data_IF_894951518082
#
_entry.id   IF_894951518082
#
_cell.length_a   1.000
_cell.length_b   1.000
_cell.length_c   1.000
_cell.angle_alpha   90.00
_cell.angle_beta   90.00
_cell.angle_gamma   90.00
#
_symmetry.space_group_name_H-M   'P 1'
#
loop_
_entity.id
_entity.type
_entity.pdbx_description
1 polymer ?
#
# COMPACT_ATOMS: atom_id res chain seq x y z
N UNK A 1 -1.98 33.53 14.99
CA UNK A 1 -3.12 32.68 15.50
C UNK A 1 -4.45 33.02 15.99
N UNK A 2 -5.79 32.52 15.57
CA UNK A 2 -6.98 32.62 16.23
C UNK A 2 -7.26 32.47 17.77
N UNK A 3 -6.85 33.50 18.32
CA UNK A 3 -6.70 32.96 19.43
C UNK A 3 -8.68 33.91 20.49
N UNK A 4 -8.93 32.82 20.01
CA UNK A 4 -10.47 32.94 20.55
C UNK A 4 -11.28 31.61 21.02
N UNK A 5 -11.96 31.73 21.60
CA UNK A 5 -13.12 30.49 22.31
C UNK A 5 -13.71 30.50 20.91
N UNK A 6 -13.19 28.65 20.53
CA UNK A 6 -14.20 28.00 19.26
C UNK A 6 -15.60 27.59 19.47
N UNK A 7 -16.03 27.92 18.58
CA UNK A 7 -17.90 27.60 18.99
C UNK A 7 -17.61 25.69 19.06
N UNK A 8 -18.14 25.44 19.94
CA UNK A 8 -17.96 24.09 20.29
C UNK A 8 -19.37 23.24 18.85
N UNK A 9 -19.12 21.87 18.29
CA UNK A 9 -18.96 21.39 17.69
C UNK A 9 -19.58 19.83 17.93
N UNK A 10 -21.10 19.80 17.73
CA UNK A 10 -22.11 18.65 18.23
C UNK A 10 -22.80 18.17 17.04
N UNK A 11 -22.93 17.10 16.91
CA UNK A 11 -24.19 16.19 16.29
C UNK A 11 -24.57 15.00 17.25
N UNK A 12 -25.91 14.77 16.75
CA UNK A 12 -26.89 13.92 17.26
C UNK A 12 -26.89 12.50 16.51
N UNK A 13 -27.04 11.05 16.95
CA UNK A 13 -26.90 10.25 16.04
C UNK A 13 -28.13 9.23 16.80
N UNK A 14 -28.54 8.03 16.45
CA UNK A 14 -29.95 7.40 16.74
C UNK A 14 -29.90 7.17 18.33
N UNK A 15 -28.42 6.48 18.75
CA UNK A 15 -28.17 6.05 20.34
C UNK A 15 -26.99 6.76 20.72
N UNK A 16 -26.50 7.53 20.43
CA UNK A 16 -25.35 8.45 21.10
C UNK A 16 -25.56 9.91 20.77
N UNK A 17 -24.77 10.93 21.08
CA UNK A 17 -24.69 12.26 20.63
C UNK A 17 -23.33 12.31 20.46
N UNK A 18 -22.63 13.47 20.04
CA UNK A 18 -21.03 13.96 20.17
C UNK A 18 -21.26 15.18 20.31
N UNK A 19 -20.17 15.83 21.13
CA UNK A 19 -19.46 17.04 21.59
C UNK A 19 -18.17 17.44 21.43
N UNK A 20 -17.65 18.81 21.35
CA UNK A 20 -16.30 18.71 21.90
C UNK A 20 -16.58 19.25 23.61
N UNK A 21 -15.40 18.84 23.63
CA UNK A 21 -15.05 18.72 25.55
C UNK A 21 -15.88 19.27 26.31
N UNK A 22 -16.03 19.62 27.34
CA UNK A 22 -16.14 20.79 27.98
C UNK A 22 -15.53 20.60 29.86
N UNK A 23 -15.34 21.67 30.52
CA UNK A 23 -15.45 21.48 31.83
C UNK A 23 -16.08 20.15 32.95
N UNK A 24 -17.35 20.44 32.55
CA UNK A 24 -18.16 19.44 32.94
C UNK A 24 -18.26 18.14 32.59
N UNK A 25 -16.93 17.55 31.61
CA UNK A 25 -17.29 16.27 31.41
C UNK A 25 -16.07 15.43 32.05
N UNK A 26 -15.33 16.16 32.57
CA UNK A 26 -14.29 15.84 33.61
C UNK A 26 -14.33 14.67 34.64
N UNK A 27 -15.28 15.08 35.06
CA UNK A 27 -15.78 13.70 36.52
C UNK A 27 -15.82 12.03 35.86
N UNK A 28 -17.45 12.58 34.70
CA UNK A 28 -17.65 11.18 34.08
C UNK A 28 -16.43 10.45 33.14
N UNK A 29 -15.44 11.33 32.83
CA UNK A 29 -14.57 10.91 32.15
C UNK A 29 -12.97 10.41 33.03
N UNK A 30 -13.01 10.43 34.01
CA UNK A 30 -12.40 10.64 34.58
C UNK A 30 -12.79 8.59 35.33
N UNK A 31 -13.93 8.17 35.34
CA UNK A 31 -14.44 7.52 35.54
C UNK A 31 -14.37 6.06 34.45
N UNK A 32 -15.02 7.10 33.14
CA UNK A 32 -14.71 5.89 32.05
C UNK A 32 -13.39 5.62 31.64
N UNK A 33 -12.41 6.39 31.55
CA UNK A 33 -11.15 5.99 31.84
C UNK A 33 -10.19 4.81 32.13
N UNK A 34 -10.82 5.29 33.92
CA UNK A 34 -10.52 4.15 34.90
C UNK A 34 -10.99 2.83 34.66
N UNK A 35 -12.02 3.07 34.92
CA UNK A 35 -12.94 1.60 34.75
C UNK A 35 -12.46 1.00 32.83
N UNK A 36 -11.92 1.81 32.18
CA UNK A 36 -11.14 0.73 31.08
C UNK A 36 -9.87 0.61 30.90
N UNK A 37 -9.24 0.51 32.46
CA UNK A 37 -7.66 0.72 32.39
C UNK A 37 -7.19 -0.33 31.30
N UNK A 38 -7.47 -1.72 31.71
CA UNK A 38 -7.07 -3.04 31.69
C UNK A 38 -7.29 -2.87 29.66
N UNK A 39 -8.58 -2.99 29.39
CA UNK A 39 -8.47 -3.10 27.97
C UNK A 39 -7.78 -1.71 27.21
N UNK A 40 -7.65 -0.42 27.68
CA UNK A 40 -7.03 0.63 26.93
C UNK A 40 -5.48 0.10 26.99
N UNK A 41 -4.79 0.00 28.48
CA UNK A 41 -3.74 0.14 28.62
C UNK A 41 -2.89 -0.88 27.51
N UNK A 42 -3.51 -1.75 27.04
CA UNK A 42 -2.87 -2.43 26.32
C UNK A 42 -2.23 -1.87 24.61
N UNK A 43 -2.89 -0.76 24.53
CA UNK A 43 -2.92 -0.25 22.89
C UNK A 43 -2.22 1.28 23.10
N UNK A 44 -2.81 2.03 24.31
CA UNK A 44 -2.14 3.56 24.51
C UNK A 44 -2.54 3.69 26.19
N UNK A 45 -1.60 4.66 26.32
CA UNK A 45 -1.48 5.35 27.85
C UNK A 45 -2.74 5.70 28.16
N UNK A 46 -2.86 5.40 30.12
CA UNK A 46 -3.96 5.42 30.39
C UNK A 46 -3.82 6.41 31.40
N UNK A 47 -4.77 7.68 31.18
CA UNK A 47 -4.76 8.86 31.88
C UNK A 47 -6.17 9.67 32.52
N UNK A 48 -6.77 9.46 33.36
CA UNK A 48 -7.81 9.95 33.67
C UNK A 48 -7.98 11.36 33.87
N UNK A 49 -6.88 11.97 34.13
CA UNK A 49 -6.93 13.11 33.80
C UNK A 49 -6.25 13.98 32.94
N UNK A 50 -6.01 13.26 31.64
CA UNK A 50 -5.70 14.42 30.41
C UNK A 50 -6.95 15.44 29.67
N UNK A 51 -7.98 15.15 30.28
CA UNK A 51 -9.10 16.02 29.50
C UNK A 51 -9.07 17.65 29.40
N UNK A 52 -8.06 17.51 30.76
CA UNK A 52 -7.89 19.10 31.37
C UNK A 52 -6.70 19.86 30.48
N UNK A 53 -5.99 18.44 29.85
CA UNK A 53 -5.14 19.47 28.86
C UNK A 53 -5.47 19.54 27.33
N UNK A 54 -6.55 18.70 27.14
CA UNK A 54 -7.32 18.63 25.85
C UNK A 54 -8.34 20.06 26.07
N UNK A 55 -9.00 20.00 26.76
CA UNK A 55 -9.92 21.47 27.38
C UNK A 55 -8.78 22.77 26.84
N UNK A 56 -8.19 22.93 27.37
CA UNK A 56 -6.55 23.89 27.32
C UNK A 56 -6.25 24.30 25.68
N UNK A 57 -6.60 22.88 25.08
CA UNK A 57 -5.93 22.99 23.69
C UNK A 57 -7.11 23.38 22.86
N UNK A 58 -8.43 23.69 22.62
CA UNK A 58 -9.25 23.70 21.66
C UNK A 58 -8.94 24.40 21.05
N UNK A 59 -8.74 24.47 19.70
CA UNK A 59 -8.68 25.48 18.81
C UNK A 59 -9.59 24.74 17.46
N UNK A 60 -9.60 25.72 16.20
CA UNK A 60 -9.73 25.21 15.19
C UNK A 60 -9.06 24.09 14.34
N UNK A 61 -7.55 23.72 14.99
CA UNK A 61 -6.66 23.11 14.40
C UNK A 61 -6.47 21.84 15.53
N UNK A 62 -7.15 22.02 16.84
CA UNK A 62 -6.93 20.87 17.58
C UNK A 62 -8.57 20.83 18.46
N UNK A 63 -9.46 19.70 18.03
CA UNK A 63 -10.75 18.98 18.37
C UNK A 63 -10.81 18.16 19.31
N UNK A 64 -10.97 17.84 20.40
CA UNK A 64 -11.38 16.65 21.28
C UNK A 64 -12.67 16.48 21.45
N UNK A 65 -13.01 15.25 21.07
CA UNK A 65 -14.82 15.10 21.09
C UNK A 65 -14.98 14.09 22.18
N UNK A 66 -16.12 14.06 23.10
CA UNK A 66 -16.64 12.85 23.52
C UNK A 66 -17.37 12.20 22.54
N UNK A 67 -18.07 10.84 22.50
CA UNK A 67 -19.40 9.87 22.36
C UNK A 67 -20.42 10.06 23.70
N UNK A 68 -21.39 10.44 23.66
CA UNK A 68 -21.91 10.14 24.83
C UNK A 68 -23.03 9.24 23.85
N UNK A 69 -23.24 8.26 25.42
CA UNK A 69 -24.53 7.70 25.28
C UNK A 69 -25.93 8.29 25.23
N UNK A 70 -26.92 8.09 24.76
CA UNK A 70 -28.33 8.43 25.01
C UNK A 70 -28.84 8.20 26.26
N UNK A 71 -28.74 6.34 26.27
CA UNK A 71 -29.17 5.49 27.11
C UNK A 71 -27.70 5.56 27.94
N UNK A 72 -27.58 6.29 29.19
CA UNK A 72 -26.20 5.57 29.80
C UNK A 72 -26.51 4.23 30.65
N UNK A 73 -25.81 3.18 30.41
CA UNK A 73 -25.30 1.99 31.63
C UNK A 73 -24.00 2.62 32.25
N UNK A 74 -24.12 1.74 33.76
CA UNK A 74 -22.99 2.19 34.19
C UNK A 74 -22.55 3.31 35.10
N UNK A 75 -21.72 4.35 35.21
CA UNK A 75 -21.30 5.51 36.06
C UNK A 75 -21.27 6.68 35.49
N UNK A 76 -20.85 6.68 34.01
CA UNK A 76 -20.21 7.59 33.20
C UNK A 76 -21.37 8.15 32.08
N UNK A 77 -21.82 7.23 31.50
CA UNK A 77 -22.57 7.75 30.19
C UNK A 77 -21.49 7.48 28.66
N UNK A 78 -20.05 7.98 29.03
CA UNK A 78 -19.23 8.44 28.13
C UNK A 78 -18.44 7.14 27.55
N UNK A 79 -19.13 6.68 25.72
CA UNK A 79 -18.90 5.97 24.70
C UNK A 79 -17.49 5.76 24.34
N UNK A 80 -16.92 6.80 24.52
CA UNK A 80 -15.38 7.19 23.96
C UNK A 80 -14.64 8.58 23.57
N UNK A 81 -13.36 9.05 23.39
CA UNK A 81 -13.03 10.11 23.25
C UNK A 81 -12.69 10.01 21.72
N UNK A 82 -12.06 10.86 20.89
CA UNK A 82 -11.62 11.50 19.86
C UNK A 82 -10.95 12.71 19.53
N UNK A 83 -9.80 12.55 19.58
CA UNK A 83 -8.80 13.61 19.32
C UNK A 83 -8.45 14.02 17.80
N UNK A 84 -8.90 14.90 17.29
CA UNK A 84 -8.52 15.41 15.92
C UNK A 84 -7.22 16.58 16.21
N UNK A 85 -6.07 15.91 15.79
CA UNK A 85 -5.02 16.75 16.01
C UNK A 85 -3.93 16.93 14.66
N UNK A 86 -2.65 17.61 14.91
CA UNK A 86 -2.17 17.42 13.36
C UNK A 86 -2.53 18.17 12.14
N UNK A 87 -3.63 19.50 12.30
CA UNK A 87 -4.42 19.78 11.21
C UNK A 87 -3.55 20.64 10.89
N UNK A 88 -3.28 20.26 9.31
CA UNK A 88 -2.74 20.60 8.28
C UNK A 88 -3.81 21.78 7.08
N UNK A 89 -3.83 23.07 7.16
CA UNK A 89 -4.29 24.09 6.50
C UNK A 89 -4.24 24.58 4.55
N UNK A 90 -4.58 24.73 3.77
CA UNK A 90 -4.20 25.41 2.67
C UNK A 90 -4.03 24.20 1.45
N UNK A 91 -3.03 23.71 1.19
CA UNK A 91 -3.18 22.54 0.29
C UNK A 91 -3.73 21.03 0.70
N UNK A 92 -3.48 20.74 2.21
CA UNK A 92 -3.50 20.03 2.29
C UNK A 92 -5.07 19.24 3.03
N UNK A 93 -5.47 20.25 3.93
CA UNK A 93 -6.77 20.51 4.58
C UNK A 93 -7.08 18.92 5.44
N UNK A 94 -6.02 18.03 5.77
CA UNK A 94 -6.02 17.31 6.35
C UNK A 94 -6.45 17.04 8.19
N UNK A 95 -6.42 16.26 8.47
CA UNK A 95 -6.49 16.04 9.99
C UNK A 95 -6.11 14.63 10.51
N UNK A 96 -5.42 13.97 12.05
CA UNK A 96 -5.21 13.31 12.07
C UNK A 96 -5.87 12.83 13.17
N UNK A 97 -7.06 11.65 13.82
CA UNK A 97 -7.80 11.23 14.44
C UNK A 97 -6.63 10.65 15.63
N UNK A 98 -6.94 10.02 17.24
CA UNK A 98 -6.37 9.25 17.84
C UNK A 98 -7.83 8.93 18.69
N UNK A 99 -8.23 7.97 18.90
CA UNK A 99 -9.37 8.21 19.80
C UNK A 99 -9.54 6.57 20.90
N UNK A 100 -10.32 6.62 21.62
CA UNK A 100 -10.03 5.47 22.46
C UNK A 100 -11.89 5.35 23.10
N UNK A 101 -12.16 3.93 22.58
CA UNK A 101 -13.55 3.32 23.35
C UNK A 101 -13.34 2.86 24.44
N UNK A 102 -14.71 3.37 25.75
CA UNK A 102 -14.57 2.74 26.92
C UNK A 102 -16.01 1.73 27.29
N UNK A 103 -15.58 1.13 28.14
CA UNK A 103 -16.72 0.18 29.23
C UNK A 103 -16.95 0.74 29.69
N UNK A 104 -18.76 0.44 29.73
CA UNK A 104 -19.47 -0.89 29.24
C UNK A 104 -19.86 -0.77 27.53
N UNK A 105 -19.45 0.02 26.82
CA UNK A 105 -20.10 0.62 25.46
C UNK A 105 -19.12 -0.55 24.71
N UNK A 106 -17.74 -0.69 24.89
CA UNK A 106 -16.88 -0.84 23.76
C UNK A 106 -17.63 -2.36 23.36
N UNK A 107 -17.44 -2.51 21.23
CA UNK A 107 -17.66 -3.53 21.18
C UNK A 107 -19.56 -3.83 20.73
N UNK A 108 -20.26 -2.68 21.30
CA UNK A 108 -21.82 -2.57 21.02
C UNK A 108 -21.93 -1.52 19.53
N UNK A 109 -21.03 -0.65 18.98
CA UNK A 109 -21.41 -0.49 17.99
C UNK A 109 -21.45 1.55 18.19
N UNK A 110 -21.74 1.31 19.35
CA UNK A 110 -22.24 2.85 20.05
C UNK A 110 -20.96 3.82 19.44
N UNK A 111 -19.82 3.67 19.66
CA UNK A 111 -18.62 4.15 19.15
C UNK A 111 -18.14 4.34 17.83
N UNK A 112 -18.22 3.26 16.89
CA UNK A 112 -18.22 3.26 15.57
C UNK A 112 -19.47 4.56 15.20
N UNK A 113 -20.77 4.45 15.33
CA UNK A 113 -21.55 5.58 15.46
C UNK A 113 -21.42 6.91 15.52
N UNK A 114 -20.40 6.86 16.88
CA UNK A 114 -20.18 8.43 17.09
C UNK A 114 -18.69 8.84 16.12
N UNK A 115 -17.88 8.07 16.27
CA UNK A 115 -16.74 8.16 15.43
C UNK A 115 -17.44 8.78 14.11
N UNK A 116 -18.32 8.07 13.17
CA UNK A 116 -18.91 8.63 11.93
C UNK A 116 -19.38 10.05 11.70
N UNK A 117 -20.09 10.37 13.25
CA UNK A 117 -20.65 11.45 13.46
C UNK A 117 -19.48 12.57 13.39
N UNK A 118 -18.59 12.57 14.28
CA UNK A 118 -17.19 13.17 14.55
C UNK A 118 -16.43 13.40 13.16
N UNK A 119 -16.59 12.51 12.05
CA UNK A 119 -16.17 12.69 10.94
C UNK A 119 -16.58 13.63 9.57
N UNK A 120 -18.14 13.59 10.22
CA UNK A 120 -18.70 14.47 9.18
C UNK A 120 -18.82 15.70 10.01
N UNK A 121 -18.66 15.61 10.90
CA UNK A 121 -18.02 17.09 11.99
C UNK A 121 -16.79 17.80 11.17
N UNK A 122 -15.79 16.33 11.03
CA UNK A 122 -14.32 17.00 10.47
C UNK A 122 -14.46 17.64 9.50
N UNK A 123 -15.37 16.75 8.23
CA UNK A 123 -15.40 17.42 6.41
C UNK A 123 -16.57 18.73 6.43
N UNK A 124 -17.44 18.60 7.21
CA UNK A 124 -18.41 19.60 7.16
C UNK A 124 -17.89 21.10 7.36
N UNK A 125 -18.27 22.14 6.13
CA UNK A 125 -17.59 23.46 6.18
C UNK A 125 -18.11 24.14 7.62
N UNK A 126 -17.05 25.14 7.83
CA UNK A 126 -16.87 26.71 9.01
C UNK A 126 -17.65 26.66 8.46
N UNK A 127 -18.80 27.74 9.36
CA UNK A 127 -18.52 27.54 11.55
C UNK A 127 -19.18 26.05 12.02
N UNK A 128 -19.76 25.10 10.54
CA UNK A 128 -20.49 24.15 11.59
C UNK A 128 -19.84 22.77 11.57
N UNK A 129 -18.63 23.29 10.85
CA UNK A 129 -17.91 21.84 11.08
C UNK A 129 -15.84 22.23 11.20
N UNK A 130 -15.23 21.55 11.06
CA UNK A 130 -13.85 21.87 10.68
C UNK A 130 -12.87 21.94 9.25
N UNK A 131 -13.86 22.19 8.20
CA UNK A 131 -13.76 21.97 6.65
C UNK A 131 -12.64 21.52 5.96
N UNK A 132 -11.96 20.09 6.83
CA UNK A 132 -11.00 19.20 6.38
C UNK A 132 -11.03 18.84 4.86
N UNK A 133 -10.68 18.24 4.36
CA UNK A 133 -11.22 17.47 3.13
C UNK A 133 -10.09 16.02 3.51
N UNK A 134 -9.68 15.69 4.41
CA UNK A 134 -9.01 14.41 5.03
C UNK A 134 -9.11 14.15 6.21
N UNK A 135 -9.10 12.61 6.66
CA UNK A 135 -8.82 12.22 7.91
C UNK A 135 -7.98 11.20 8.10
N UNK A 136 -6.82 10.90 8.50
CA UNK A 136 -6.20 9.94 9.06
C UNK A 136 -6.55 9.45 10.17
N UNK A 137 -6.27 7.83 10.37
CA UNK A 137 -5.95 7.60 11.49
C UNK A 137 -4.96 6.14 11.20
N UNK A 138 -4.26 6.20 12.61
CA UNK A 138 -3.29 5.44 12.35
C UNK A 138 -2.88 4.13 13.63
N UNK A 139 -2.89 2.94 13.66
CA UNK A 139 -3.72 1.74 14.24
C UNK A 139 -2.12 0.98 14.55
N UNK A 140 -1.82 0.37 15.46
CA UNK A 140 -1.18 -0.99 15.88
C UNK A 140 -1.14 -1.98 15.08
N UNK A 141 -0.54 -2.83 14.22
CA UNK A 141 -0.78 -3.75 13.84
C UNK A 141 -0.67 -4.90 14.75
N UNK A 142 -2.11 -5.91 14.34
CA UNK A 142 -2.78 -6.80 15.26
C UNK A 142 -3.92 -5.82 16.30
N UNK A 143 -3.87 -4.74 16.13
CA UNK A 143 -5.38 -4.02 16.89
C UNK A 143 -6.76 -4.37 16.09
N UNK A 144 -6.65 -5.66 15.75
CA UNK A 144 -8.28 -5.88 15.00
C UNK A 144 -9.08 -5.37 15.32
N UNK A 145 -9.37 -4.70 16.38
CA UNK A 145 -10.80 -3.87 16.94
C UNK A 145 -10.95 -2.57 16.06
N UNK A 146 -9.56 -2.12 16.14
CA UNK A 146 -9.71 -0.52 15.85
C UNK A 146 -9.54 -0.97 13.99
N UNK A 147 -8.92 -2.05 13.46
CA UNK A 147 -8.30 -1.90 12.10
C UNK A 147 -9.57 -2.08 11.29
N UNK A 148 -10.59 -3.08 11.76
CA UNK A 148 -11.90 -3.40 11.62
C UNK A 148 -13.15 -2.50 11.60
N UNK A 149 -13.18 -1.60 12.30
CA UNK A 149 -13.61 -0.42 12.80
C UNK A 149 -13.63 0.44 11.82
N UNK A 150 -11.90 0.68 11.29
CA UNK A 150 -11.60 1.61 10.65
C UNK A 150 -12.04 1.53 9.21
N UNK A 151 -12.27 0.24 8.83
CA UNK A 151 -12.42 -0.56 7.58
C UNK A 151 -14.37 -0.33 7.32
N UNK A 152 -14.96 -0.81 8.51
CA UNK A 152 -16.49 -0.60 8.40
C UNK A 152 -17.11 0.72 8.35
N UNK A 153 -15.84 2.12 8.64
CA UNK A 153 -16.18 3.54 8.41
C UNK A 153 -15.88 3.84 7.08
N UNK A 154 -15.17 2.82 6.08
CA UNK A 154 -14.82 3.08 4.77
C UNK A 154 -13.66 3.64 4.70
N UNK A 155 -12.43 3.45 5.57
CA UNK A 155 -11.23 4.07 5.89
C UNK A 155 -10.54 3.04 5.06
N UNK A 156 -10.07 3.45 4.46
CA UNK A 156 -8.72 3.14 3.07
C UNK A 156 -7.56 2.65 3.64
N UNK A 157 -6.80 1.77 3.96
CA UNK A 157 -5.44 1.11 4.27
C UNK A 157 -4.68 1.78 3.26
N UNK A 158 -3.69 3.16 3.32
CA UNK A 158 -2.62 3.05 2.09
C UNK A 158 -1.58 3.43 2.95
N UNK A 159 -0.96 3.05 3.84
CA UNK A 159 0.73 2.07 4.24
C UNK A 159 0.85 1.56 5.43
N UNK A 160 2.05 1.48 6.00
CA UNK A 160 2.86 0.97 7.09
C UNK A 160 3.76 1.99 7.79
N UNK A 161 3.85 2.28 8.77
CA UNK A 161 4.69 3.25 9.18
C UNK A 161 5.92 2.46 10.22
N UNK A 162 7.10 2.55 9.83
CA UNK A 162 7.68 1.57 10.75
C UNK A 162 8.45 2.35 12.46
N UNK A 163 7.99 2.06 13.41
CA UNK A 163 8.85 2.55 14.67
C UNK A 163 8.01 4.32 15.21
N UNK A 164 6.87 4.04 14.41
CA UNK A 164 5.93 5.45 14.39
C UNK A 164 6.03 5.93 16.08
N UNK A 165 5.42 4.89 16.77
CA UNK A 165 4.89 6.33 18.32
C UNK A 165 5.38 5.49 19.17
N UNK A 166 6.13 5.94 20.20
CA UNK A 166 6.58 5.61 21.50
C UNK A 166 5.42 5.05 22.39
N UNK A 167 5.52 3.81 22.68
CA UNK A 167 3.80 3.27 23.64
C UNK A 167 4.39 2.01 24.46
N UNK A 168 3.48 1.59 25.53
CA UNK A 168 3.44 0.86 26.08
C UNK A 168 2.87 -0.31 25.24
N UNK A 169 3.28 -1.68 25.50
CA UNK A 169 2.67 -2.68 24.53
C UNK A 169 3.27 -3.73 25.58
N UNK A 170 2.99 -5.32 25.60
CA UNK A 170 2.57 -6.32 26.37
C UNK A 170 4.42 -6.81 26.68
N UNK A 171 5.18 -6.38 26.14
CA UNK A 171 6.42 -6.66 25.67
C UNK A 171 7.26 -5.15 26.19
N UNK A 172 6.70 -4.30 26.81
CA UNK A 172 7.15 -2.48 27.40
C UNK A 172 7.19 -1.61 26.83
N UNK A 173 7.57 -0.51 26.74
CA UNK A 173 7.80 0.32 25.94
C UNK A 173 8.68 0.41 24.71
N UNK A 174 8.53 0.65 23.80
CA UNK A 174 9.52 0.81 22.67
C UNK A 174 8.41 1.88 21.51
N UNK A 175 9.36 1.74 20.32
CA UNK A 175 8.80 2.43 19.01
C UNK A 175 7.81 1.59 18.27
N UNK A 176 6.67 1.78 18.07
CA UNK A 176 5.73 0.57 17.38
C UNK A 176 5.46 0.77 15.62
N UNK A 177 4.93 0.39 15.11
CA UNK A 177 4.87 0.48 13.96
C UNK A 177 3.33 0.72 14.11
N UNK A 178 2.80 1.12 13.00
CA UNK A 178 1.33 1.64 12.80
C UNK A 178 0.86 1.65 11.05
N UNK A 179 -0.37 0.75 10.94
CA UNK A 179 -0.83 0.86 9.71
C UNK A 179 -1.33 1.95 9.63
N UNK A 180 -1.40 2.96 8.27
CA UNK A 180 -1.95 3.90 8.23
C UNK A 180 -3.13 4.19 7.56
N UNK A 181 -4.20 4.38 8.08
CA UNK A 181 -5.32 4.84 7.33
C UNK A 181 -6.10 5.85 6.56
N UNK A 182 -7.08 6.00 5.65
CA UNK A 182 -7.67 7.81 5.32
C UNK A 182 -8.91 7.80 4.97
N UNK A 183 -9.47 8.35 5.03
CA UNK A 183 -10.85 9.08 4.17
C UNK A 183 -10.66 10.49 3.69
N UNK A 184 -11.47 10.76 2.58
CA UNK A 184 -11.73 12.11 2.34
C UNK A 184 -12.77 12.79 2.42
N UNK A 185 -13.31 13.83 1.95
CA UNK A 185 -14.20 14.48 2.38
C UNK A 185 -15.47 13.81 1.08
N UNK A 186 -14.96 13.41 -0.35
CA UNK A 186 -15.20 13.28 -1.51
C UNK A 186 -16.33 11.59 -1.41
N UNK A 187 -15.50 10.64 -0.57
CA UNK A 187 -15.59 9.86 -0.22
C UNK A 187 -16.70 9.02 0.97
N UNK A 188 -17.13 10.57 1.75
CA UNK A 188 -17.78 10.81 3.11
C UNK A 188 -19.38 10.62 2.89
N UNK A 189 -20.25 10.36 3.15
CA UNK A 189 -20.38 8.90 4.04
C UNK A 189 -19.73 7.35 3.31
N UNK A 190 -18.59 7.17 3.85
CA UNK A 190 -17.66 5.71 2.78
C UNK A 190 -18.94 4.47 2.97
N UNK A 191 -19.18 3.61 2.13
CA UNK A 191 -19.68 2.52 2.05
C UNK A 191 -18.46 1.83 3.30
N UNK A 192 -18.56 0.55 4.03
CA UNK A 192 -17.70 -0.59 4.14
C UNK A 192 -16.54 -0.77 3.39
N UNK A 193 -15.16 -0.62 3.84
CA UNK A 193 -14.21 -0.90 2.98
C UNK A 193 -13.99 -2.25 1.96
N UNK A 194 -14.25 -2.53 0.77
CA UNK A 194 -13.53 -4.01 0.44
C UNK A 194 -12.05 -4.19 0.24
N UNK A 195 -11.68 -4.57 1.02
CA UNK A 195 -9.70 -4.85 0.44
C UNK A 195 -9.39 -4.00 -0.13
N UNK A 196 -8.48 -3.49 -0.08
CA UNK A 196 -7.75 -3.02 -1.12
C UNK A 196 -6.84 -3.81 -1.80
N UNK A 197 -7.60 -3.88 -2.72
CA UNK A 197 -6.55 -4.25 -4.74
C UNK A 197 -5.54 -3.60 -4.54
N UNK A 198 -4.21 -3.53 -4.10
CA UNK A 198 -3.16 -3.07 -4.07
C UNK A 198 -3.64 -2.42 -5.77
N UNK A 199 -2.99 -1.37 -6.32
CA UNK A 199 -2.48 -1.76 -7.66
C UNK A 199 -1.85 -2.21 -8.41
N UNK A 200 -2.48 -3.44 -9.24
CA UNK A 200 -1.49 -4.67 -9.89
C UNK A 200 -0.54 -3.65 -10.93
N UNK A 201 0.91 -3.61 -10.47
CA UNK A 201 1.45 -2.88 -11.73
C UNK A 201 2.29 -4.54 -12.52
N UNK A 202 2.72 -4.17 -13.68
CA UNK A 202 3.66 -5.00 -14.30
C UNK A 202 4.52 -4.49 -15.21
N UNK A 203 5.37 -4.87 -15.71
CA UNK A 203 7.15 -4.23 -16.94
C UNK A 203 7.21 -5.84 -17.50
N UNK A 204 7.52 -5.90 -18.47
CA UNK A 204 8.65 -6.62 -19.29
C UNK A 204 9.74 -6.15 -19.25
N UNK A 205 10.46 -6.92 -19.18
CA UNK A 205 12.17 -6.65 -18.67
C UNK A 205 13.02 -7.45 -20.05
N UNK A 206 13.08 -7.41 -20.95
CA UNK A 206 13.59 -8.13 -22.17
C UNK A 206 14.68 -7.31 -22.57
N UNK A 207 15.64 -8.22 -23.19
CA UNK A 207 17.02 -8.00 -23.77
C UNK A 207 17.71 -9.18 -24.23
N UNK A 208 18.82 -9.35 -25.06
CA UNK A 208 19.72 -10.41 -25.61
C UNK A 208 20.04 -10.92 -24.60
N UNK A 209 20.25 -12.14 -24.40
CA UNK A 209 20.77 -12.89 -23.62
C UNK A 209 22.52 -12.56 -23.41
N UNK A 210 22.71 -12.47 -22.16
CA UNK A 210 23.83 -11.69 -21.53
C UNK A 210 23.69 -10.20 -21.38
N UNK A 211 22.39 -9.46 -21.45
CA UNK A 211 22.15 -8.34 -21.59
C UNK A 211 22.08 -8.48 -19.86
N UNK A 212 22.29 -8.70 -18.96
CA UNK A 212 21.65 -8.58 -17.55
C UNK A 212 20.28 -8.32 -17.36
N UNK A 213 19.17 -8.47 -18.26
CA UNK A 213 18.08 -8.33 -18.12
C UNK A 213 17.56 -8.93 -16.83
N UNK A 214 17.98 -9.99 -16.43
CA UNK A 214 17.45 -10.74 -15.20
C UNK A 214 18.39 -10.15 -13.49
N UNK A 215 19.11 -9.36 -13.66
CA UNK A 215 19.55 -8.39 -12.78
C UNK A 215 18.70 -7.36 -12.75
N UNK A 216 18.70 -7.21 -13.83
CA UNK A 216 17.62 -5.86 -13.94
C UNK A 216 16.43 -5.94 -13.48
N UNK A 217 15.82 -7.15 -14.06
CA UNK A 217 14.11 -7.35 -13.25
C UNK A 217 14.52 -7.47 -11.21
N UNK A 218 15.38 -8.30 -11.37
CA UNK A 218 15.45 -8.36 -10.04
C UNK A 218 15.56 -7.44 -9.08
N UNK A 219 16.44 -6.21 -9.46
CA UNK A 219 16.86 -4.86 -8.69
C UNK A 219 15.43 -4.05 -8.97
N UNK A 220 14.59 -4.40 -10.24
CA UNK A 220 13.40 -3.32 -10.57
C UNK A 220 12.68 -3.91 -9.45
N UNK A 221 11.96 -5.14 -9.73
CA UNK A 221 11.60 -6.00 -8.66
C UNK A 221 11.03 -5.59 -7.01
N UNK A 222 12.46 -5.42 -6.63
CA UNK A 222 12.67 -5.11 -5.39
C UNK A 222 12.55 -3.21 -5.31
N UNK A 223 12.65 -2.46 -6.28
CA UNK A 223 12.81 -1.18 -6.44
C UNK A 223 10.81 -0.98 -6.20
N UNK A 224 10.24 -1.88 -7.20
CA UNK A 224 8.65 -1.59 -7.27
C UNK A 224 8.11 -2.50 -6.41
N UNK A 225 8.50 -3.07 -5.01
CA UNK A 225 7.83 -3.80 -3.94
C UNK A 225 7.16 -5.46 -4.69
N UNK A 226 7.20 -5.37 -6.29
CA UNK A 226 6.78 -6.46 -6.45
C UNK A 226 7.63 -7.98 -6.94
N UNK A 227 6.87 -9.25 -6.98
CA UNK A 227 8.01 -10.48 -6.94
C UNK A 227 8.55 -10.57 -8.33
N UNK A 228 9.21 -11.02 -8.83
CA UNK A 228 10.02 -11.23 -10.30
C UNK A 228 9.49 -12.39 -10.74
N UNK A 229 8.91 -12.24 -12.16
CA UNK A 229 8.99 -14.00 -12.98
C UNK A 229 10.10 -13.77 -13.86
N UNK A 230 11.05 -15.01 -13.60
CA UNK A 230 11.86 -14.76 -14.93
C UNK A 230 11.39 -15.90 -15.51
N UNK A 231 11.59 -16.29 -17.20
CA UNK A 231 11.73 -17.29 -17.99
C UNK A 231 12.93 -18.26 -17.70
N UNK A 232 14.16 -17.16 -17.37
CA UNK A 232 15.30 -18.10 -17.44
C UNK A 232 15.65 -18.94 -15.93
N UNK A 233 14.92 -18.36 -15.12
CA UNK A 233 15.04 -18.58 -13.70
C UNK A 233 13.93 -20.33 -13.62
N UNK A 234 12.91 -19.87 -14.52
CA UNK A 234 12.02 -20.86 -14.69
C UNK A 234 12.45 -22.28 -15.66
N UNK A 235 13.55 -22.08 -16.51
CA UNK A 235 14.26 -23.14 -17.54
C UNK A 235 14.95 -23.53 -16.55
N UNK A 236 16.18 -22.60 -15.86
CA UNK A 236 17.36 -23.70 -15.12
C UNK A 236 17.13 -24.08 -14.04
N UNK A 237 15.60 -24.02 -13.37
CA UNK A 237 15.39 -24.53 -12.24
C UNK A 237 14.39 -26.20 -12.96
N UNK A 238 13.63 -26.23 -14.13
CA UNK A 238 13.48 -27.03 -15.06
C UNK A 238 14.31 -27.93 -15.45
N UNK A 239 15.14 -27.27 -15.78
CA UNK A 239 16.87 -28.21 -16.59
C UNK A 239 17.87 -29.06 -15.43
N UNK A 240 17.15 -28.45 -14.02
CA UNK A 240 18.08 -29.20 -13.13
C UNK A 240 17.59 -30.40 -12.68
N UNK A 241 16.36 -30.15 -12.85
CA UNK A 241 15.03 -31.53 -12.23
C UNK A 241 14.78 -32.75 -13.51
N UNK A 242 15.22 -32.61 -14.62
CA UNK A 242 15.76 -33.51 -15.71
C UNK A 242 16.49 -33.94 -16.16
N UNK A 243 16.63 -34.80 -17.08
CA UNK A 243 17.63 -35.69 -17.93
C UNK A 243 17.65 -34.90 -18.76
N UNK A 244 18.85 -35.04 -19.79
CA UNK A 244 18.97 -33.64 -20.93
C UNK A 244 18.47 -34.30 -22.07
N UNK A 245 17.95 -35.32 -22.86
CA UNK A 245 16.97 -35.12 -23.78
C UNK A 245 15.63 -34.78 -24.01
N UNK A 246 15.42 -34.18 -22.81
CA UNK A 246 14.39 -33.25 -22.37
C UNK A 246 14.41 -31.99 -22.32
N UNK A 247 15.94 -31.16 -22.16
CA UNK A 247 16.03 -30.11 -21.61
C UNK A 247 16.51 -29.06 -23.16
N UNK A 248 16.26 -29.63 -24.18
CA UNK A 248 16.67 -28.75 -25.62
C UNK A 248 15.80 -28.24 -26.39
N UNK A 249 14.30 -28.87 -25.66
CA UNK A 249 13.02 -27.64 -25.93
C UNK A 249 12.74 -26.70 -25.11
N UNK A 250 13.27 -26.75 -23.74
CA UNK A 250 12.91 -25.97 -22.57
C UNK A 250 14.07 -24.72 -22.73
N UNK A 251 15.27 -24.63 -23.25
CA UNK A 251 16.25 -23.72 -23.19
C UNK A 251 16.54 -23.29 -24.46
N UNK A 252 15.77 -23.85 -25.56
CA UNK A 252 15.79 -22.99 -27.13
C UNK A 252 15.76 -20.82 -26.67
N UNK A 253 16.44 -20.43 -26.94
CA UNK A 253 16.10 -18.80 -26.97
C UNK A 253 15.23 -17.86 -27.84
N UNK A 254 15.02 -19.42 -29.07
CA UNK A 254 14.20 -18.89 -29.80
C UNK A 254 12.60 -19.55 -29.42
N UNK A 255 12.66 -20.24 -28.48
CA UNK A 255 10.83 -21.38 -28.34
C UNK A 255 10.17 -20.07 -27.40
N UNK A 256 8.76 -20.04 -27.90
CA UNK A 256 7.95 -18.95 -27.78
C UNK A 256 7.57 -18.97 -26.56
N UNK A 257 7.06 -17.48 -26.00
CA UNK A 257 6.42 -17.48 -24.32
C UNK A 257 4.94 -18.23 -24.53
N UNK A 258 4.55 -19.00 -25.61
CA UNK A 258 3.11 -19.49 -26.03
C UNK A 258 3.19 -21.09 -25.00
N UNK A 259 4.51 -21.85 -24.65
CA UNK A 259 4.80 -22.73 -24.49
C UNK A 259 5.47 -23.15 -22.69
N UNK A 260 5.68 -24.18 -22.41
CA UNK A 260 6.59 -24.32 -21.30
C UNK A 260 6.12 -23.44 -20.37
N UNK A 261 7.81 -23.11 -20.26
CA UNK A 261 7.98 -21.95 -18.98
C UNK A 261 6.87 -20.71 -19.06
N UNK A 262 7.42 -20.10 -20.42
CA UNK A 262 6.07 -19.31 -21.01
C UNK A 262 4.84 -18.81 -20.67
N UNK A 263 3.88 -20.20 -20.41
CA UNK A 263 2.56 -20.41 -20.35
C UNK A 263 2.23 -20.41 -18.56
N UNK A 264 3.11 -21.02 -17.75
CA UNK A 264 3.63 -20.48 -16.24
C UNK A 264 3.58 -19.21 -15.80
N UNK A 265 4.82 -18.59 -16.30
CA UNK A 265 4.56 -16.84 -16.40
C UNK A 265 3.66 -16.26 -16.07
N UNK A 266 2.67 -16.62 -17.01
CA UNK A 266 1.59 -16.14 -17.38
C UNK A 266 0.42 -16.09 -15.93
N UNK A 267 0.15 -17.62 -15.67
CA UNK A 267 -0.44 -17.79 -14.46
C UNK A 267 0.01 -17.09 -13.45
N UNK A 268 0.90 -17.59 -13.00
CA UNK A 268 2.43 -17.19 -11.89
C UNK A 268 1.55 -15.52 -11.64
N UNK A 269 1.60 -14.43 -12.77
CA UNK A 269 1.56 -13.14 -12.90
C UNK A 269 -0.03 -13.03 -12.43
N UNK A 270 -1.14 -14.12 -13.40
CA UNK A 270 -2.19 -13.79 -13.18
C UNK A 270 -2.61 -13.85 -11.78
N UNK A 271 -2.35 -14.71 -10.86
CA UNK A 271 -2.49 -15.10 -9.59
C UNK A 271 -1.53 -13.95 -8.78
N UNK A 272 -1.08 -12.98 -9.27
CA UNK A 272 -0.29 -12.09 -8.28
C UNK A 272 -0.90 -10.95 -7.73
N UNK A 273 -1.36 -10.82 -6.48
CA UNK A 273 -2.00 -10.03 -6.00
C UNK A 273 -1.79 -8.39 -6.24
N UNK A 274 -0.13 -8.38 -6.01
CA UNK A 274 0.51 -6.96 -6.77
C UNK A 274 1.24 -6.63 -8.02
N UNK A 275 0.89 -7.70 -8.95
CA UNK A 275 1.37 -7.93 -10.10
C UNK A 275 2.70 -8.60 -9.92
N UNK A 276 3.38 -8.16 -11.40
CA UNK A 276 4.99 -8.76 -11.10
C UNK A 276 5.77 -8.29 -12.18
N UNK A 277 7.50 -7.83 -11.79
CA UNK A 277 8.14 -7.99 -13.93
C UNK A 277 8.34 -9.25 -14.17
N UNK A 278 8.08 -9.07 -15.30
CA UNK A 278 7.97 -10.09 -16.29
C UNK A 278 9.53 -10.03 -16.65
N UNK A 279 10.38 -11.20 -16.58
CA UNK A 279 11.88 -11.28 -17.11
C UNK A 279 11.55 -12.19 -18.59
N UNK A 280 11.89 -12.25 -19.42
CA UNK A 280 11.90 -13.05 -20.39
C UNK A 280 12.46 -12.37 -22.00
N UNK A 281 13.61 -13.29 -22.54
CA UNK A 281 14.22 -13.36 -23.99
C UNK A 281 13.11 -13.39 -24.74
N UNK A 282 12.61 -12.55 -25.59
CA UNK A 282 11.32 -12.14 -25.94
C UNK A 282 11.81 -12.24 -27.82
N UNK A 283 11.73 -12.64 -29.01
CA UNK A 283 11.81 -12.35 -30.06
C UNK A 283 11.22 -11.08 -30.92
N UNK A 284 11.44 -10.17 -31.59
CA UNK A 284 10.50 -9.64 -32.60
C UNK A 284 9.47 -10.48 -33.00
N UNK A 285 7.99 -10.77 -33.53
CA UNK A 285 7.30 -11.47 -34.14
C UNK A 285 6.51 -12.31 -33.03
N UNK A 286 6.85 -11.79 -31.70
CA UNK A 286 6.34 -12.91 -30.86
C UNK A 286 5.49 -12.11 -30.05
N UNK A 287 4.95 -10.73 -30.49
CA UNK A 287 4.27 -9.64 -29.62
C UNK A 287 2.58 -10.56 -29.26
N UNK A 288 2.34 -11.01 -30.17
CA UNK A 288 0.65 -11.97 -30.27
C UNK A 288 0.74 -12.52 -28.78
N UNK A 289 1.79 -13.44 -28.71
CA UNK A 289 1.69 -14.43 -27.15
C UNK A 289 2.10 -13.66 -26.09
N UNK A 290 2.84 -12.85 -26.37
CA UNK A 290 2.83 -11.53 -24.91
C UNK A 290 1.23 -10.82 -24.89
N UNK A 291 1.01 -10.43 -25.87
CA UNK A 291 -0.20 -9.32 -25.81
C UNK A 291 -1.26 -10.60 -25.14
N UNK A 292 -1.17 -11.56 -25.49
CA UNK A 292 -2.48 -12.78 -24.41
C UNK A 292 -1.97 -12.61 -23.60
N UNK A 293 -0.75 -13.19 -23.50
CA UNK A 293 0.18 -13.68 -22.41
C UNK A 293 -0.57 -12.71 -20.93
N UNK A 294 -0.24 -11.33 -21.16
CA UNK A 294 -0.72 -10.03 -20.54
C UNK A 294 -2.52 -9.78 -20.25
N UNK A 295 -2.72 -10.14 -21.62
CA UNK A 295 -4.70 -10.07 -21.34
C UNK A 295 -5.34 -11.36 -20.20
N UNK A 296 -4.50 -12.11 -20.21
CA UNK A 296 -5.07 -13.48 -19.71
C UNK A 296 -4.23 -13.46 -18.46
N UNK A 297 -3.08 -12.96 -17.51
CA UNK A 297 -3.19 -11.67 -16.59
C UNK A 297 -3.71 -10.74 -16.18
N UNK A 298 -4.61 -10.22 -16.87
CA UNK A 298 -5.56 -9.51 -16.64
C UNK A 298 -4.80 -7.62 -16.69
N UNK A 299 -3.99 -7.42 -17.40
CA UNK A 299 -3.44 -6.14 -18.07
C UNK A 299 -3.78 -5.85 -19.77
N UNK A 300 -4.05 -4.75 -19.39
CA UNK A 300 -3.63 -3.87 -21.24
C UNK A 300 -2.28 -4.07 -20.88
N UNK A 301 -1.82 -4.84 -22.65
CA UNK A 301 -0.72 -4.85 -22.88
C UNK A 301 -0.12 -3.55 -23.56
N UNK A 302 -1.15 -2.90 -24.02
CA UNK A 302 -0.34 -1.03 -24.90
C UNK A 302 -0.54 0.00 -23.75
N UNK A 303 -0.74 -0.77 -22.47
CA UNK A 303 -0.23 -0.14 -21.23
C UNK A 303 0.86 -0.50 -20.26
N UNK A 304 1.36 -1.78 -21.04
CA UNK A 304 2.22 -2.38 -20.00
C UNK A 304 3.88 -1.71 -20.56
N UNK A 305 4.47 -0.84 -19.61
CA UNK A 305 5.42 -0.59 -20.11
C UNK A 305 6.90 -2.11 -20.63
N UNK A 306 7.46 -1.14 -21.20
CA UNK A 306 9.12 -2.42 -21.44
C UNK A 306 10.06 -1.85 -21.18
N UNK A 307 10.82 -2.11 -19.89
CA UNK A 307 12.41 -2.19 -20.25
C UNK A 307 12.94 -2.76 -20.97
N UNK A 308 14.23 -2.68 -21.84
CA UNK A 308 15.09 -2.88 -22.79
C UNK A 308 16.56 -2.46 -22.34
N UNK A 309 17.09 -4.04 -22.10
CA UNK A 309 18.47 -4.23 -21.67
C UNK A 309 19.37 -3.86 -23.27
N UNK A 310 19.81 -2.71 -23.17
CA UNK A 310 20.42 -2.45 -24.74
C UNK A 310 21.85 -3.38 -24.84
N UNK A 311 22.18 -4.01 -24.73
CA UNK A 311 23.57 -4.51 -25.55
C UNK A 311 24.43 -5.12 -27.02
N UNK A 312 24.72 -4.27 -27.40
CA UNK A 312 25.25 -4.96 -28.69
C UNK A 312 25.31 -6.98 -28.59
N UNK A 313 24.99 -7.38 -30.00
CA UNK A 313 24.73 -8.78 -29.61
C UNK A 313 26.11 -9.49 -29.65
N UNK A 314 27.87 -9.02 -30.31
CA UNK A 314 28.81 -9.03 -30.17
C UNK A 314 29.11 -9.10 -28.59
N UNK A 315 28.82 -8.15 -27.69
CA UNK A 315 28.98 -8.13 -26.46
C UNK A 315 28.03 -8.83 -25.81
N UNK A 316 26.75 -9.02 -26.27
CA UNK A 316 25.67 -10.55 -25.30
C UNK A 316 26.95 -11.62 -25.29
N UNK A 317 26.84 -12.10 -26.59
CA UNK A 317 27.89 -13.48 -27.13
C UNK A 317 29.17 -13.48 -26.03
N UNK A 318 29.73 -12.82 -26.21
CA UNK A 318 31.20 -12.64 -25.14
C UNK A 318 30.44 -13.16 -23.72
N UNK A 319 30.14 -12.47 -23.62
CA UNK A 319 29.13 -12.83 -21.60
C UNK A 319 28.45 -13.83 -21.83
N UNK A 320 27.81 -14.08 -23.13
CA UNK A 320 27.02 -15.48 -22.80
C UNK A 320 27.95 -16.83 -22.80
N UNK A 321 28.89 -16.60 -23.63
CA UNK A 321 30.05 -18.03 -23.92
C UNK A 321 31.23 -18.07 -22.84
N UNK A 322 31.15 -16.83 -22.15
CA UNK A 322 31.99 -16.68 -20.68
C UNK A 322 30.69 -16.87 -19.57
N UNK A 323 29.51 -17.11 -19.49
CA UNK A 323 29.07 -17.73 -18.57
C UNK A 323 28.05 -19.17 -18.59
N UNK A 324 27.76 -19.51 -19.25
CA UNK A 324 27.35 -20.57 -19.64
C UNK A 324 28.37 -22.10 -20.37
N UNK A 325 29.44 -21.50 -20.89
CA UNK A 325 30.20 -22.27 -21.38
C UNK A 325 29.88 -22.85 -22.71
N UNK A 326 28.60 -22.83 -23.35
CA UNK A 326 27.84 -23.36 -24.17
C UNK A 326 27.95 -22.70 -25.29
N UNK A 327 28.54 -22.84 -26.78
CA UNK A 327 29.13 -22.45 -27.61
C UNK A 327 27.56 -22.06 -28.71
N UNK A 328 26.79 -21.24 -28.87
CA UNK A 328 25.95 -21.39 -29.98
C UNK A 328 25.89 -20.90 -31.11
N UNK A 329 25.43 -21.78 -32.16
CA UNK A 329 25.88 -21.55 -33.79
C UNK A 329 25.59 -20.40 -34.44
N UNK A 330 26.72 -19.49 -35.32
CA UNK A 330 26.09 -18.19 -35.77
C UNK A 330 25.07 -17.69 -36.21
N UNK A 331 24.25 -18.45 -36.28
CA UNK A 331 23.03 -19.03 -36.97
C UNK A 331 21.78 -18.63 -35.82
N UNK A 332 22.12 -18.37 -34.75
CA UNK A 332 21.50 -18.36 -33.26
C UNK A 332 21.91 -16.27 -32.99
N UNK A 333 23.18 -15.91 -33.34
CA UNK A 333 23.74 -14.76 -32.48
C UNK A 333 23.35 -13.87 -34.14
N UNK A 334 23.12 -14.22 -35.31
CA UNK A 334 22.47 -13.17 -36.64
C UNK A 334 20.99 -13.42 -36.12
N UNK A 335 19.87 -14.49 -35.64
CA UNK A 335 18.90 -14.39 -35.46
C UNK A 335 18.40 -13.47 -34.04
N UNK A 336 19.53 -13.41 -33.27
CA UNK A 336 19.43 -12.43 -31.90
C UNK A 336 19.78 -10.95 -32.78
N UNK A 337 20.68 -10.63 -33.38
CA UNK A 337 20.75 -9.37 -33.90
C UNK A 337 19.56 -8.64 -34.50
N UNK A 338 18.37 -9.51 -34.96
CA UNK A 338 17.12 -8.75 -35.29
C UNK A 338 16.15 -8.50 -34.09
N UNK A 339 16.56 -8.88 -33.34
CA UNK A 339 15.75 -8.54 -32.02
C UNK A 339 15.52 -6.97 -31.72
N UNK A 340 14.44 -6.42 -31.03
CA UNK A 340 13.81 -5.01 -30.92
C UNK A 340 13.20 -5.11 -29.57
N UNK A 341 12.74 -3.82 -29.33
CA UNK A 341 11.83 -4.09 -27.96
C UNK A 341 10.45 -4.31 -29.00
N UNK A 342 9.16 -4.87 -28.13
CA UNK A 342 7.72 -5.00 -28.38
C UNK A 342 6.90 -4.12 -28.96
N UNK A 343 5.97 -3.79 -29.03
CA UNK A 343 4.93 -2.71 -29.11
C UNK A 343 4.08 -2.93 -28.03
N UNK A 344 4.54 -2.95 -26.65
CA UNK A 344 3.56 -2.45 -25.30
C UNK A 344 3.73 -0.90 -25.28
N UNK A 345 3.26 -0.62 -24.21
CA UNK A 345 3.34 0.64 -23.73
C UNK A 345 4.51 1.33 -23.76
N UNK A 346 5.16 2.05 -22.39
CA UNK A 346 6.10 2.86 -22.66
C UNK A 346 7.26 2.13 -22.04
N UNK A 347 8.53 2.59 -23.39
CA UNK A 347 9.99 1.90 -23.65
C UNK A 347 10.81 2.58 -22.81
N UNK A 348 11.36 1.71 -22.13
CA UNK A 348 12.53 2.49 -21.23
C UNK A 348 13.54 1.45 -21.22
N UNK A 349 14.99 2.58 -21.70
CA UNK A 349 15.70 1.73 -22.43
C UNK A 349 16.63 1.89 -21.45
N UNK A 350 17.79 0.90 -21.08
CA UNK A 350 18.92 0.89 -19.82
C UNK A 350 20.06 0.25 -20.97
N UNK A 351 21.46 0.95 -20.89
CA UNK A 351 22.48 1.03 -21.51
C UNK A 351 23.19 -0.20 -20.52
N UNK A 352 23.22 -1.75 -21.06
CA UNK A 352 23.88 -2.92 -20.54
C UNK A 352 25.26 -2.98 -20.96
N UNK A 353 25.86 -2.00 -21.71
CA UNK A 353 27.13 -2.00 -22.27
C UNK A 353 27.63 -2.11 -20.94
N UNK A 354 27.52 -1.61 -19.47
CA UNK A 354 27.79 -1.36 -18.22
C UNK A 354 27.24 -1.91 -17.36
N UNK A 355 27.31 -2.09 -16.26
CA UNK A 355 26.30 -2.25 -14.99
C UNK A 355 25.44 -1.44 -14.69
N UNK A 356 24.14 -1.65 -14.59
CA UNK A 356 22.75 -0.82 -14.70
C UNK A 356 23.43 -0.23 -13.10
N UNK A 357 23.23 0.97 -12.80
CA UNK A 357 23.07 1.95 -11.56
C UNK A 357 21.77 1.71 -11.31
N UNK A 358 22.15 2.13 -9.80
CA UNK A 358 20.78 2.47 -8.73
C UNK A 358 19.76 3.37 -9.28
N UNK A 359 20.66 4.64 -9.89
CA UNK A 359 19.77 5.58 -10.28
C UNK A 359 19.04 5.49 -11.74
N UNK A 360 19.13 4.14 -12.39
CA UNK A 360 18.69 3.80 -13.41
C UNK A 360 17.22 2.78 -13.75
N UNK A 361 17.66 2.21 -12.32
CA UNK A 361 16.70 1.34 -11.70
C UNK A 361 15.80 2.08 -11.13
N UNK A 362 15.74 2.91 -10.34
CA UNK A 362 14.86 4.08 -9.68
C UNK A 362 14.14 4.79 -10.74
N UNK A 363 15.10 5.30 -11.41
CA UNK A 363 13.99 6.10 -12.88
C UNK A 363 13.14 5.12 -14.01
N UNK A 364 13.47 3.64 -13.74
CA UNK A 364 12.68 2.89 -14.66
C UNK A 364 11.55 2.79 -13.76
N UNK A 365 11.68 2.20 -12.61
CA UNK A 365 10.88 2.20 -11.65
C UNK A 365 9.78 3.12 -10.84
N UNK A 366 9.84 4.46 -11.00
CA UNK A 366 9.25 5.53 -11.24
C UNK A 366 8.33 5.90 -12.75
N UNK A 367 8.99 5.39 -13.81
CA UNK A 367 8.05 5.31 -15.12
C UNK A 367 7.11 3.85 -15.00
N UNK A 368 7.34 3.29 -14.22
CA UNK A 368 6.70 1.91 -14.07
C UNK A 368 5.66 2.10 -13.54
N UNK A 369 5.68 2.66 -12.48
CA UNK A 369 4.08 3.13 -11.31
C UNK A 369 3.60 4.42 -11.89
N UNK A 370 4.34 5.24 -12.56
CA UNK A 370 3.51 6.53 -13.65
C UNK A 370 2.63 5.63 -14.52
N UNK A 371 2.89 4.83 -15.04
CA UNK A 371 2.16 4.01 -16.18
C UNK A 371 0.90 3.78 -15.41
N UNK A 372 1.10 3.16 -14.45
CA UNK A 372 -0.09 2.67 -13.58
C UNK A 372 -1.27 3.34 -12.43
N UNK A 373 -0.87 4.69 -12.47
CA UNK A 373 -1.81 5.20 -11.58
C UNK A 373 -2.39 6.13 -13.03
#
# INVERSE_FOLDING_TARGET
MVTGPVEPLTATGERVWVATVDAADIPAYRLAVTASRARIGEWNPVNPDDLQWHLSRQSLDHRTFLVHAKDPAGSHGIVGKVNVTNVVRGRFQNGVIGYDAYDPYAGRGLFAEGLRLIVGLCFAEAPHGMGLHRIEANVRPGNAASSGMLRSLGFRREGHVRDMLWLQGRDGVAWRDHDAHAVTREEWPAAAYAAHRPLRMTVLVNGLPGSGSGDTAARLASELSVPVFSRSAMAAAIAAGFTATTTHELTDPGATLATGTGAALWQLLAGSATGGVVEAHVPAGDEVAVHHGFRAAGFDPTRVPQVWCDLPVADARRRHESADGQMWDESVWRRLGLWQPLPLGDLIRVDATRDVTDREIVAAGLRVRAAHT
#
